data_IF_937421716397
#
_entry.id   IF_937421716397
#
_cell.length_a   1.000
_cell.length_b   1.000
_cell.length_c   1.000
_cell.angle_alpha   90.00
_cell.angle_beta   90.00
_cell.angle_gamma   90.00
#
_symmetry.space_group_name_H-M   'P 1'
#
loop_
_entity.id
_entity.type
_entity.pdbx_description
1 polymer ?
#
# COMPACT_ATOMS: atom_id res chain seq x y z
N UNK A 1 -3.77 -11.37 17.90
CA UNK A 1 -4.18 -10.04 18.32
C UNK A 1 -5.65 -9.80 17.47
N UNK A 2 -6.71 -8.84 18.56
CA UNK A 2 -7.90 -8.59 18.06
C UNK A 2 -7.94 -7.15 18.24
N UNK A 3 -8.27 -6.64 17.45
CA UNK A 3 -8.56 -5.09 17.13
C UNK A 3 -9.72 -4.93 16.84
N UNK A 4 -10.54 -3.97 17.40
CA UNK A 4 -11.75 -3.54 17.65
C UNK A 4 -11.64 -2.75 16.58
N UNK A 5 -12.80 -2.59 15.60
CA UNK A 5 -12.88 -1.83 14.51
C UNK A 5 -14.60 -1.28 14.97
N UNK A 6 -14.41 0.14 14.39
CA UNK A 6 -15.70 0.98 14.25
C UNK A 6 -16.28 1.59 12.88
N UNK A 7 -17.21 1.91 12.87
CA UNK A 7 -18.07 2.21 11.95
C UNK A 7 -16.89 4.08 11.33
N UNK A 8 -17.25 3.59 9.93
CA UNK A 8 -16.21 4.53 9.30
C UNK A 8 -14.55 4.15 9.34
N UNK A 9 -14.29 3.08 10.05
CA UNK A 9 -12.73 3.20 9.58
C UNK A 9 -12.73 2.31 8.36
N UNK A 10 -11.19 1.80 7.76
CA UNK A 10 -11.04 1.44 6.60
C UNK A 10 -9.76 0.62 6.97
N UNK A 11 -10.05 -0.88 6.81
CA UNK A 11 -8.95 -1.59 6.91
C UNK A 11 -8.06 -2.06 5.61
N UNK A 12 -6.97 -1.57 5.45
CA UNK A 12 -6.02 -2.02 4.44
C UNK A 12 -5.22 -3.16 4.81
N UNK A 13 -5.36 -4.50 3.72
CA UNK A 13 -4.44 -5.79 4.46
C UNK A 13 -3.73 -5.71 3.27
N UNK A 14 -2.14 -5.58 3.06
CA UNK A 14 -1.27 -6.06 2.08
C UNK A 14 -0.66 -7.22 2.38
N UNK A 15 0.09 -7.96 1.18
CA UNK A 15 1.14 -8.82 1.61
C UNK A 15 2.72 -8.12 1.87
N UNK A 16 3.70 -8.75 2.01
CA UNK A 16 5.44 -7.87 1.90
C UNK A 16 5.71 -7.05 0.85
N UNK A 17 5.29 -7.72 -0.62
CA UNK A 17 5.19 -7.08 -1.42
C UNK A 17 4.82 -5.95 -1.97
N UNK A 18 3.90 -5.85 -1.44
CA UNK A 18 2.89 -3.97 -1.34
C UNK A 18 3.93 -3.37 -0.02
N UNK A 19 3.97 -3.52 1.15
CA UNK A 19 4.47 -2.57 2.13
C UNK A 19 5.81 -2.46 2.08
N UNK A 20 6.74 -3.75 0.97
CA UNK A 20 8.10 -3.21 0.48
C UNK A 20 8.04 -2.45 -0.09
N UNK A 21 6.70 -1.61 -1.09
CA UNK A 21 7.14 -0.89 -2.20
C UNK A 21 6.23 0.70 -1.75
N UNK A 22 5.66 0.25 -1.06
CA UNK A 22 4.94 1.80 -0.30
C UNK A 22 4.95 1.68 0.78
N UNK A 23 5.28 3.39 1.47
CA UNK A 23 5.04 3.49 2.98
C UNK A 23 3.44 3.94 3.54
N UNK A 24 3.58 3.59 4.61
CA UNK A 24 2.21 3.72 5.56
C UNK A 24 1.99 5.47 4.61
N UNK A 25 2.74 6.58 5.03
CA UNK A 25 2.46 7.61 4.41
C UNK A 25 1.46 8.08 3.60
N UNK A 26 2.11 7.12 2.30
CA UNK A 26 2.10 7.29 1.15
C UNK A 26 0.65 6.44 0.84
N UNK A 27 0.29 5.71 1.20
CA UNK A 27 -1.42 5.19 1.87
C UNK A 27 -1.95 6.05 2.12
N UNK A 28 -2.13 6.59 3.27
CA UNK A 28 -2.81 7.29 3.94
C UNK A 28 -3.18 8.77 3.11
N UNK A 29 -1.81 9.33 2.34
CA UNK A 29 -2.73 10.09 0.81
C UNK A 29 -3.80 9.39 0.18
N UNK A 30 -3.35 8.63 -0.79
CA UNK A 30 -3.88 7.76 -1.36
C UNK A 30 -5.37 7.26 -0.97
N UNK A 31 -5.56 6.95 0.58
CA UNK A 31 -6.97 6.79 1.18
C UNK A 31 -7.68 7.96 1.00
N UNK A 32 -7.02 9.21 1.96
CA UNK A 32 -7.72 10.25 1.72
C UNK A 32 -8.37 10.93 0.52
N UNK A 33 -7.42 10.87 -0.72
CA UNK A 33 -8.03 11.19 -2.03
C UNK A 33 -9.26 10.28 -2.40
N UNK A 34 -9.22 8.90 -2.30
CA UNK A 34 -9.96 8.32 -2.24
C UNK A 34 -11.27 8.44 -1.63
N UNK A 35 -11.11 8.42 -0.24
CA UNK A 35 -12.28 8.96 0.80
C UNK A 35 -13.18 10.37 -0.65
N UNK A 36 -12.37 11.57 -0.70
CA UNK A 36 -13.10 12.37 -1.63
C UNK A 36 -13.54 12.67 -2.67
N UNK A 37 -12.90 10.97 -3.73
CA UNK A 37 -13.33 10.65 -4.87
C UNK A 37 -15.05 9.72 -4.49
N UNK A 38 -14.68 9.11 -3.65
CA UNK A 38 -15.57 7.93 -2.95
C UNK A 38 -15.63 6.77 -4.10
N UNK A 39 -14.06 6.69 -3.74
CA UNK A 39 -13.88 5.21 -4.63
C UNK A 39 -14.69 4.06 -3.65
N UNK A 40 -14.55 2.91 -4.41
CA UNK A 40 -15.53 2.10 -4.22
C UNK A 40 -13.95 1.07 -3.39
N UNK A 41 -14.54 0.27 -2.94
CA UNK A 41 -13.18 -0.55 -2.04
C UNK A 41 -12.16 -1.48 -2.93
N UNK A 42 -12.95 -1.67 -4.18
CA UNK A 42 -11.92 -2.18 -5.21
C UNK A 42 -11.06 -1.54 -5.69
N UNK A 43 -11.41 -0.26 -6.10
CA UNK A 43 -10.97 0.69 -7.00
C UNK A 43 -9.69 1.10 -6.49
N UNK A 44 -9.74 1.03 -4.80
CA UNK A 44 -8.78 1.81 -3.84
C UNK A 44 -7.56 0.55 -3.76
N UNK A 45 -7.73 -0.84 -3.75
CA UNK A 45 -7.51 -1.44 -3.73
C UNK A 45 -6.32 -1.78 -4.37
N UNK A 46 -7.39 -1.49 -5.94
CA UNK A 46 -6.35 -1.62 -7.39
C UNK A 46 -4.92 -0.80 -7.57
N UNK A 47 -5.61 0.46 -7.12
CA UNK A 47 -4.68 1.96 -6.79
C UNK A 47 -4.01 1.95 -6.02
N UNK A 48 -3.89 1.05 -4.99
CA UNK A 48 -2.74 1.14 -4.30
C UNK A 48 -1.71 -0.11 -4.52
N UNK A 49 -2.59 -1.66 -5.60
CA UNK A 49 -1.58 -2.50 -5.78
C UNK A 49 -0.88 -2.37 -6.90
N UNK A 50 -1.10 -1.05 -8.26
CA UNK A 50 -0.44 -0.74 -8.96
C UNK A 50 0.49 0.14 -8.73
N UNK A 51 0.20 1.29 -7.79
CA UNK A 51 1.51 1.86 -6.99
C UNK A 51 2.51 0.63 -6.80
N UNK A 52 1.87 -0.25 -6.05
CA UNK A 52 3.05 -0.70 -5.40
C UNK A 52 3.83 -1.84 -6.91
N UNK A 53 3.39 -2.21 -7.55
CA UNK A 53 3.75 -3.30 -8.89
C UNK A 53 4.65 -1.76 -9.59
N UNK A 54 4.46 -0.81 -9.22
CA UNK A 54 4.82 0.43 -10.39
C UNK A 54 5.99 0.61 -9.80
N UNK A 55 6.38 0.87 -8.59
CA UNK A 55 7.35 0.74 -7.64
C UNK A 55 8.12 -0.34 -7.55
N UNK A 56 7.92 -1.54 -7.29
CA UNK A 56 8.55 -2.74 -7.39
C UNK A 56 9.70 -2.87 -9.15
N UNK A 57 8.97 -1.96 -10.42
CA UNK A 57 9.91 -2.13 -11.00
C UNK A 57 10.91 -0.92 -10.97
N UNK A 58 10.93 -0.43 -10.51
CA UNK A 58 11.73 1.03 -10.63
C UNK A 58 12.86 0.58 -9.76
N UNK A 59 14.08 0.61 -10.56
CA UNK A 59 15.04 0.38 -9.66
C UNK A 59 16.25 1.60 -9.21
N UNK A 60 15.50 3.26 -9.14
CA UNK A 60 15.89 4.16 -8.49
C UNK A 60 14.33 4.54 -7.36
N UNK A 61 13.32 4.25 -7.36
CA UNK A 61 12.16 3.96 -6.42
C UNK A 61 13.22 4.40 -4.67
N UNK A 62 12.88 5.12 -3.76
CA UNK A 62 12.96 5.25 -2.57
C UNK A 62 11.56 4.50 -1.95
N UNK A 63 11.97 3.31 -1.65
CA UNK A 63 10.90 2.52 -0.93
C UNK A 63 11.33 2.12 0.72
N UNK A 64 10.45 1.42 1.10
CA UNK A 64 10.82 0.74 2.13
C UNK A 64 11.88 -0.50 2.69
N UNK A 65 11.66 -1.10 1.08
CA UNK A 65 12.56 -2.00 0.88
C UNK A 65 13.81 -1.42 1.01
N UNK A 66 14.12 -0.66 0.21
CA UNK A 66 15.48 -0.17 -0.25
C UNK A 66 16.22 0.69 1.47
N UNK A 67 15.47 1.56 2.21
CA UNK A 67 15.71 2.02 3.19
C UNK A 67 15.52 0.66 4.31
N UNK A 68 15.16 -0.63 4.20
CA UNK A 68 15.66 -1.14 4.94
C UNK A 68 16.85 -2.04 5.08
N UNK A 69 17.45 -2.01 3.56
CA UNK A 69 18.63 -2.59 3.35
C UNK A 69 19.63 -2.23 3.77
N UNK A 70 19.65 -0.86 4.28
CA UNK A 70 21.38 0.13 4.72
C UNK A 70 22.29 0.16 3.28
N UNK A 71 21.33 -0.03 2.50
CA UNK A 71 22.09 0.37 1.10
C UNK A 71 22.74 -0.78 0.15
N UNK A 72 21.99 -2.04 1.32
CA UNK A 72 22.42 -3.20 0.67
C UNK A 72 21.66 -3.45 -0.91
N UNK A 73 20.53 -3.24 -1.20
CA UNK A 73 19.24 -2.98 -2.44
C UNK A 73 18.71 -1.66 -3.09
N UNK A 74 18.82 -1.28 -4.37
CA UNK A 74 18.07 0.15 -4.67
C UNK A 74 16.92 -0.08 -5.16
N UNK A 75 15.91 0.59 -5.67
CA UNK A 75 14.81 0.55 -5.93
C UNK A 75 14.04 -0.33 -5.43
N UNK A 76 12.80 -0.80 -6.10
CA UNK A 76 11.90 -1.64 -5.77
C UNK A 76 11.80 -3.09 -5.47
N UNK A 77 11.41 -3.64 -4.70
CA UNK A 77 11.85 -5.05 -4.75
C UNK A 77 10.25 -5.77 -5.41
N UNK A 78 10.84 -6.67 -6.58
CA UNK A 78 9.46 -7.44 -7.23
C UNK A 78 9.47 -8.53 -6.17
N UNK A 79 7.93 -8.31 -6.23
CA UNK A 79 7.96 -9.39 -5.52
C UNK A 79 5.79 -9.62 -5.91
N UNK A 80 5.39 -10.85 -5.07
CA UNK A 80 3.81 -11.06 -5.92
C UNK A 80 2.82 -9.82 -4.51
N UNK A 81 2.17 -9.43 -5.04
CA UNK A 81 1.23 -8.18 -4.47
C UNK A 81 -0.02 -8.68 -4.32
N UNK A 82 -0.46 -8.47 -3.10
CA UNK A 82 -2.08 -8.46 -3.10
C UNK A 82 -2.28 -7.70 -2.36
N UNK A 83 -3.32 -7.01 -2.56
CA UNK A 83 -4.06 -5.83 -1.50
C UNK A 83 -5.30 -6.38 -1.23
N UNK A 84 -6.32 -6.19 -0.09
CA UNK A 84 -7.18 -6.35 0.14
C UNK A 84 -7.92 -4.59 0.80
N UNK A 85 -9.12 -4.58 0.56
CA UNK A 85 -9.49 -3.21 1.11
C UNK A 85 -11.51 -3.50 1.81
N UNK A 86 -11.33 -2.81 2.87
CA UNK A 86 -12.44 -3.16 3.70
C UNK A 86 -13.12 -1.85 4.31
N UNK A 87 -13.92 -1.41 3.69
CA UNK A 87 -14.92 0.13 4.64
C UNK A 87 -15.66 -1.01 5.43
N UNK A 88 -15.72 0.05 6.71
CA UNK A 88 -16.49 -0.51 7.58
C UNK A 88 -17.71 0.34 7.93
N UNK A 89 -18.68 0.14 7.76
CA UNK A 89 -19.83 0.87 7.65
C UNK A 89 -21.15 0.02 8.57
#
# INVERSE_FOLDING_TARGET
>A
MELNVERDDILIVGTDGMLDNIFESEIEEIVERAIDQKLKAEELASQIGNIALYNSFDRFADTPYARASQGRHKGGKIDDITVIVAYIQ
#
